data_IF_767858388059
#
_entry.id   IF_767858388059
#
_cell.length_a   1.000
_cell.length_b   1.000
_cell.length_c   1.000
_cell.angle_alpha   90.00
_cell.angle_beta   90.00
_cell.angle_gamma   90.00
#
_symmetry.space_group_name_H-M   'P 1'
#
loop_
_entity.id
_entity.type
_entity.pdbx_description
1 polymer ?
#
# COMPACT_ATOMS: atom_id res chain seq x y z
N UNK A 1 -13.32 8.03 13.54
CA UNK A 1 -11.93 6.81 12.48
C UNK A 1 -10.68 7.55 12.02
N UNK A 2 -10.14 7.33 12.24
CA UNK A 2 -8.14 7.74 11.53
C UNK A 2 -7.85 6.79 10.45
N UNK A 3 -7.76 7.24 9.33
CA UNK A 3 -7.67 6.25 8.20
C UNK A 3 -6.10 7.03 8.26
N UNK A 4 -4.59 6.07 8.21
CA UNK A 4 -3.74 6.34 7.29
C UNK A 4 -3.62 6.01 5.96
N UNK A 5 -3.46 6.60 5.10
CA UNK A 5 -2.59 6.22 3.61
C UNK A 5 -1.38 6.79 3.53
N UNK A 6 -0.61 5.75 2.97
CA UNK A 6 0.66 5.88 2.67
C UNK A 6 1.17 6.02 0.93
N UNK A 7 1.90 6.73 0.41
CA UNK A 7 2.24 6.29 -0.80
C UNK A 7 3.83 6.57 -0.51
N UNK A 8 4.33 6.21 -1.85
CA UNK A 8 6.28 6.29 -2.03
C UNK A 8 6.87 7.58 -2.91
N UNK A 9 8.34 7.58 -2.10
CA UNK A 9 8.73 8.49 -2.77
C UNK A 9 9.02 7.86 -4.52
N UNK A 10 9.50 8.83 -5.29
CA UNK A 10 9.85 8.16 -6.51
C UNK A 10 11.43 7.21 -6.66
N UNK A 11 11.64 6.77 -7.34
CA UNK A 11 12.41 5.50 -7.70
C UNK A 11 12.72 4.94 -9.02
N UNK A 12 13.69 3.91 -9.18
CA UNK A 12 14.07 3.60 -9.97
C UNK A 12 14.61 4.99 -11.53
N UNK A 13 14.90 5.59 -10.88
CA UNK A 13 15.04 6.96 -12.06
C UNK A 13 13.76 7.72 -12.74
N UNK A 14 12.91 6.88 -12.09
CA UNK A 14 11.47 8.04 -12.36
C UNK A 14 11.68 9.41 -11.55
N UNK A 15 11.06 10.52 -12.23
CA UNK A 15 11.06 11.70 -11.77
C UNK A 15 9.60 11.78 -10.91
N UNK A 16 8.93 11.15 -10.54
CA UNK A 16 7.33 11.09 -10.19
C UNK A 16 6.90 9.74 -9.49
N UNK A 17 6.37 9.76 -8.80
CA UNK A 17 5.37 8.67 -8.25
C UNK A 17 4.05 8.43 -8.31
N UNK A 18 3.21 7.63 -9.04
CA UNK A 18 1.79 7.83 -8.84
C UNK A 18 1.11 8.42 -7.32
N UNK A 19 1.48 7.37 -6.76
CA UNK A 19 1.13 6.96 -4.91
C UNK A 19 1.30 9.21 -4.44
N UNK A 20 2.53 9.81 -4.83
CA UNK A 20 2.57 10.82 -3.90
C UNK A 20 1.36 11.71 -4.99
N UNK A 21 0.97 11.66 -6.14
CA UNK A 21 -0.21 12.32 -6.85
C UNK A 21 -1.50 12.15 -5.73
N UNK A 22 -1.97 10.97 -5.84
CA UNK A 22 -2.95 10.42 -5.40
C UNK A 22 -2.78 11.27 -3.64
N UNK A 23 -1.71 10.73 -3.46
CA UNK A 23 -1.78 11.53 -1.87
C UNK A 23 -2.30 12.54 -2.05
N UNK A 24 -1.76 13.38 -2.54
CA UNK A 24 -1.73 15.12 -2.75
C UNK A 24 -3.75 15.73 -2.99
N UNK A 25 -4.12 14.64 -4.11
CA UNK A 25 -5.27 14.60 -4.38
C UNK A 25 -6.56 14.67 -3.31
N UNK A 26 -5.97 13.53 -2.04
CA UNK A 26 -7.49 13.30 -1.25
C UNK A 26 -7.53 13.88 -0.18
N UNK A 27 -8.67 14.23 -0.16
CA UNK A 27 -9.15 15.59 1.06
C UNK A 27 -8.13 14.89 2.23
N UNK A 28 -8.45 16.18 3.49
CA UNK A 28 -8.42 15.64 4.78
C UNK A 28 -9.03 14.93 5.47
N UNK A 29 -10.69 15.31 5.21
CA UNK A 29 -11.81 14.27 5.40
C UNK A 29 -12.68 13.45 4.23
N UNK A 30 -13.01 12.04 4.55
CA UNK A 30 -13.41 11.31 3.49
C UNK A 30 -14.85 10.91 4.37
N UNK A 31 -15.62 11.34 4.03
CA UNK A 31 -17.31 11.23 4.71
C UNK A 31 -16.93 11.51 6.60
N UNK A 32 -17.06 10.77 7.36
CA UNK A 32 -16.79 11.13 8.54
C UNK A 32 -15.43 10.63 9.74
N UNK A 33 -14.39 10.03 8.55
CA UNK A 33 -12.89 9.79 8.30
C UNK A 33 -12.03 10.91 8.65
N UNK A 34 -10.96 11.43 9.27
CA UNK A 34 -9.80 12.13 9.18
C UNK A 34 -8.81 11.16 8.21
N UNK A 35 -8.17 11.81 7.53
CA UNK A 35 -7.08 11.09 6.28
C UNK A 35 -5.86 12.00 6.66
N UNK A 36 -4.86 10.75 7.68
CA UNK A 36 -3.62 11.08 7.76
C UNK A 36 -2.85 10.38 6.50
N UNK A 37 -1.97 11.75 5.76
CA UNK A 37 -1.48 10.98 4.45
C UNK A 37 0.27 11.20 4.61
N UNK A 38 1.50 10.16 4.64
CA UNK A 38 2.33 9.68 4.67
C UNK A 38 3.12 9.68 3.36
N UNK A 39 3.98 10.18 2.95
CA UNK A 39 5.34 9.75 2.09
C UNK A 39 6.20 9.10 2.68
N UNK A 40 6.29 7.39 2.11
CA UNK A 40 7.51 6.82 2.74
C UNK A 40 8.71 6.77 1.62
N UNK A 41 9.39 6.27 2.24
CA UNK A 41 11.15 6.28 1.44
C UNK A 41 10.86 4.76 0.75
N UNK A 42 11.60 5.18 -0.24
CA UNK A 42 11.70 3.82 -1.13
C UNK A 42 13.24 3.05 -0.62
N UNK A 43 12.79 2.80 0.96
CA UNK A 43 14.14 1.69 1.35
C UNK A 43 13.54 0.77 1.92
N UNK A 44 14.09 -0.37 1.92
CA UNK A 44 13.54 -1.65 2.80
C UNK A 44 14.27 -1.24 4.57
N UNK A 45 14.95 -0.49 5.09
CA UNK A 45 15.02 -0.18 6.50
C UNK A 45 14.45 0.70 6.51
N UNK A 46 14.70 2.02 6.17
CA UNK A 46 13.66 3.54 6.62
C UNK A 46 12.25 3.19 6.69
N UNK A 47 11.59 2.67 5.25
CA UNK A 47 9.99 2.72 4.91
C UNK A 47 9.42 1.95 6.23
N UNK A 48 9.94 0.81 6.74
CA UNK A 48 9.39 0.06 8.14
C UNK A 48 9.29 1.46 9.09
N UNK A 49 10.66 1.51 9.59
CA UNK A 49 11.03 2.44 10.34
C UNK A 49 9.58 3.60 10.23
N UNK A 50 9.61 4.47 9.25
CA UNK A 50 8.12 4.96 9.33
C UNK A 50 7.30 5.10 9.35
N UNK A 51 6.74 3.87 8.72
CA UNK A 51 5.25 3.33 9.24
C UNK A 51 4.83 3.16 10.54
N UNK A 52 5.83 2.22 11.33
CA UNK A 52 6.18 2.22 12.78
C UNK A 52 5.47 3.72 13.43
N UNK A 53 6.12 4.79 12.98
CA UNK A 53 6.32 5.72 13.93
C UNK A 53 4.90 6.61 13.58
N UNK A 54 4.46 6.80 12.53
CA UNK A 54 3.42 7.32 12.05
C UNK A 54 2.14 6.92 12.98
N UNK A 55 2.06 5.26 12.95
CA UNK A 55 1.15 4.09 13.30
C UNK A 55 1.36 4.46 14.76
N UNK A 56 2.39 5.02 15.44
CA UNK A 56 2.44 5.00 17.10
C UNK A 56 1.96 6.35 17.26
N UNK A 57 2.19 7.55 16.31
CA UNK A 57 2.32 8.93 16.45
C UNK A 57 0.35 9.43 16.68
N UNK A 58 -0.50 8.20 15.53
CA UNK A 58 -1.80 8.46 15.31
C UNK A 58 -2.67 7.69 15.18
N UNK A 59 -2.00 6.32 16.14
CA UNK A 59 -3.20 5.15 16.11
C UNK A 59 -4.33 5.52 14.77
N UNK A 60 -4.00 4.96 14.22
CA UNK A 60 -5.15 4.74 12.63
C UNK A 60 -6.01 3.54 13.22
N UNK A 61 -7.32 3.54 13.01
CA UNK A 61 -8.42 2.56 12.91
C UNK A 61 -7.82 1.27 11.84
N UNK A 62 -7.06 1.61 10.54
CA UNK A 62 -7.31 1.50 9.28
C UNK A 62 -6.39 2.03 8.31
N UNK A 63 -5.30 1.37 7.90
CA UNK A 63 -4.14 1.43 7.05
C UNK A 63 -4.90 1.14 5.25
N UNK A 64 -4.64 2.06 4.25
CA UNK A 64 -4.34 1.69 2.91
C UNK A 64 -3.05 2.52 2.43
N UNK A 65 -2.25 1.03 1.91
CA UNK A 65 -1.09 1.63 1.82
C UNK A 65 -1.04 1.17 0.34
N UNK A 66 -0.53 2.59 -0.21
CA UNK A 66 -0.62 2.40 -1.50
C UNK A 66 1.02 2.32 -2.55
N UNK A 67 1.12 1.88 -3.56
CA UNK A 67 2.16 1.48 -4.54
C UNK A 67 2.31 1.73 -6.00
N UNK A 68 3.24 2.17 -6.14
CA UNK A 68 3.18 1.95 -7.88
C UNK A 68 3.85 1.01 -8.54
N UNK A 69 2.72 0.20 -9.41
CA UNK A 69 3.26 -0.88 -10.34
C UNK A 69 3.59 -0.67 -11.38
N UNK A 70 4.21 -1.71 -12.36
CA UNK A 70 4.20 -1.39 -13.91
C UNK A 70 2.65 -0.92 -14.58
N UNK A 71 2.32 -0.43 -15.76
CA UNK A 71 1.61 -0.26 -16.41
C UNK A 71 0.67 -1.34 -16.49
N UNK A 72 -0.87 -1.04 -16.48
CA UNK A 72 -1.59 -1.92 -16.73
C UNK A 72 -3.34 -1.52 -16.21
N UNK A 73 -4.29 -1.68 -16.33
CA UNK A 73 -5.44 -1.48 -16.41
C UNK A 73 -6.08 -1.73 -15.14
N UNK A 74 -6.00 -2.46 -14.35
CA UNK A 74 -6.63 -1.99 -13.09
C UNK A 74 -5.74 -1.58 -12.04
N UNK A 75 -6.39 -1.25 -11.26
CA UNK A 75 -5.85 -1.26 -9.16
C UNK A 75 -6.11 -2.79 -9.01
N UNK A 76 -4.80 -2.84 -8.27
CA UNK A 76 -4.65 -3.96 -7.39
C UNK A 76 -4.65 -4.21 -5.50
N UNK A 77 -5.76 -5.33 -5.54
CA UNK A 77 -6.28 -4.98 -4.09
C UNK A 77 -5.38 -6.91 -3.33
N UNK A 78 -4.16 -6.20 -3.06
CA UNK A 78 -3.19 -7.28 -2.26
C UNK A 78 -3.63 -8.23 -1.03
N UNK A 79 -3.79 -9.79 -1.54
CA UNK A 79 -4.45 -10.42 -0.53
C UNK A 79 -3.30 -10.32 0.67
N UNK A 80 -2.10 -11.03 0.70
CA UNK A 80 -1.01 -11.78 1.08
C UNK A 80 0.21 -10.76 1.21
N UNK A 81 0.86 -10.37 1.88
CA UNK A 81 2.01 -9.93 2.07
C UNK A 81 2.77 -11.43 3.07
N UNK A 82 4.14 -11.29 2.41
CA UNK A 82 5.30 -12.66 2.19
C UNK A 82 6.49 -11.85 2.81
N UNK A 83 6.83 -12.89 4.03
CA UNK A 83 7.84 -12.83 5.11
C UNK A 83 9.22 -12.80 4.33
N UNK A 84 9.56 -12.24 3.17
CA UNK A 84 10.84 -12.30 2.21
C UNK A 84 10.97 -10.92 1.21
N UNK A 85 12.46 -10.42 1.38
CA UNK A 85 12.91 -9.86 0.64
C UNK A 85 13.64 -10.22 -0.83
N UNK A 86 13.54 -9.69 -1.25
CA UNK A 86 13.74 -10.15 -3.03
C UNK A 86 13.73 -9.51 -4.23
N UNK A 87 15.27 -9.18 -4.69
CA UNK A 87 14.88 -8.13 -5.79
C UNK A 87 16.37 -8.04 -6.79
N UNK A 88 16.26 -8.27 -7.62
CA UNK A 88 17.02 -7.65 -8.97
C UNK A 88 17.46 -6.03 -8.83
N UNK A 89 16.50 -5.32 -8.50
CA UNK A 89 16.90 -3.85 -8.24
C UNK A 89 17.37 -3.13 -6.96
N UNK A 90 18.53 -2.54 -6.32
CA UNK A 90 18.20 -1.63 -5.26
C UNK A 90 17.37 -0.21 -5.07
N UNK A 91 17.44 -0.65 -3.71
CA UNK A 91 16.14 0.25 -3.25
C UNK A 91 16.87 1.76 -3.09
N UNK A 92 16.47 3.48 -2.91
CA UNK A 92 17.22 4.16 -3.30
C UNK A 92 18.27 4.69 -2.29
N UNK A 93 18.46 3.78 -1.20
CA UNK A 93 19.46 3.38 -0.36
C UNK A 93 20.80 2.94 -0.91
N UNK A 94 20.35 1.74 -2.00
CA UNK A 94 21.67 1.46 -2.75
C UNK A 94 21.12 -0.02 -2.34
N UNK A 95 20.13 -0.86 -1.24
CA UNK A 95 20.15 -1.87 -0.92
C UNK A 95 19.57 -2.93 -1.91
N UNK A 96 19.67 -4.21 -2.10
CA UNK A 96 19.31 -4.80 -2.85
C UNK A 96 19.56 -6.44 -1.97
N UNK A 97 18.19 -6.65 -1.64
CA UNK A 97 18.47 -7.99 -0.81
C UNK A 97 18.21 -8.88 -1.69
N UNK A 98 18.73 -10.86 -1.55
CA UNK A 98 18.57 -11.66 -2.13
C UNK A 98 17.97 -12.56 -1.44
N UNK A 99 16.29 -13.45 -1.35
CA UNK A 99 16.09 -14.21 -0.57
C UNK A 99 15.80 -14.33 1.12
N UNK A 100 15.72 -12.35 1.53
CA UNK A 100 15.96 -12.50 2.82
C UNK A 100 14.63 -12.62 3.82
N UNK A 101 15.08 -13.40 4.82
CA UNK A 101 13.73 -13.06 5.54
C UNK A 101 13.74 -11.71 6.41
N UNK A 102 11.95 -11.31 6.04
CA UNK A 102 11.99 -9.93 7.22
C UNK A 102 11.76 -10.09 8.70
N UNK A 103 11.53 -11.45 9.32
CA UNK A 103 11.40 -12.13 10.19
C UNK A 103 11.72 -13.63 10.81
N UNK A 104 13.08 -13.44 11.29
CA UNK A 104 13.04 -14.94 10.83
C UNK A 104 12.22 -15.91 11.83
N UNK A 105 11.49 -15.71 12.44
CA UNK A 105 10.86 -16.25 13.31
C UNK A 105 9.11 -16.34 13.21
N UNK A 106 8.87 -15.16 11.92
CA UNK A 106 7.77 -15.10 11.84
C UNK A 106 6.67 -15.65 10.68
N UNK A 107 5.78 -15.83 11.05
CA UNK A 107 5.04 -16.37 9.09
C UNK A 107 5.30 -16.55 8.18
N UNK A 108 5.92 -17.46 7.48
CA UNK A 108 5.55 -17.29 6.04
C UNK A 108 5.12 -16.09 5.01
N UNK A 109 3.65 -16.18 5.98
CA UNK A 109 2.70 -14.99 5.13
C UNK A 109 1.70 -14.13 5.86
N UNK A 110 1.29 -13.47 5.82
CA UNK A 110 0.16 -12.66 6.70
C UNK A 110 -0.87 -12.52 5.04
N UNK A 111 -2.28 -12.67 5.72
CA UNK A 111 -3.25 -12.11 4.71
C UNK A 111 -3.87 -10.94 5.58
N UNK A 112 -4.08 -9.46 4.42
CA UNK A 112 -4.93 -8.88 5.10
C UNK A 112 -6.47 -9.32 5.93
N UNK A 113 -6.68 -8.61 7.03
CA UNK A 113 -7.81 -8.98 7.26
C UNK A 113 -9.14 -8.25 6.93
N UNK A 114 -8.83 -7.09 5.51
CA UNK A 114 -9.77 -6.31 5.46
C UNK A 114 -10.83 -7.40 4.21
N UNK A 115 -11.71 -7.34 3.96
CA UNK A 115 -12.35 -8.45 3.06
C UNK A 115 -12.45 -7.49 1.86
N UNK A 116 -11.05 -7.95 1.01
CA UNK A 116 -10.78 -7.41 -0.35
C UNK A 116 -11.63 -7.32 -1.32
N UNK A 117 -12.31 -8.70 -1.24
CA UNK A 117 -12.98 -9.53 -2.26
C UNK A 117 -14.53 -8.95 -2.29
N UNK A 118 -15.13 -8.33 -1.01
CA UNK A 118 -16.13 -8.48 -0.90
C UNK A 118 -15.97 -6.54 -1.22
N UNK A 119 -15.02 -5.47 -1.24
CA UNK A 119 -14.43 -4.38 -1.81
C UNK A 119 -14.52 -4.82 -3.30
N UNK A 120 -13.35 -5.58 -4.27
CA UNK A 120 -13.23 -5.76 -5.29
C UNK A 120 -14.96 -6.13 -6.21
N UNK A 121 -15.44 -7.15 -5.41
CA UNK A 121 -17.29 -6.90 -6.24
C UNK A 121 -18.03 -5.46 -6.32
N UNK A 122 -18.03 -4.80 -5.19
CA UNK A 122 -18.71 -3.74 -5.07
C UNK A 122 -18.03 -2.49 -6.28
N UNK A 123 -16.77 -2.16 -6.37
CA UNK A 123 -16.03 -1.51 -7.62
C UNK A 123 -16.36 -2.61 -8.98
N UNK A 124 -16.13 -3.70 -9.23
CA UNK A 124 -16.36 -4.13 -10.37
C UNK A 124 -17.72 -3.81 -10.68
N UNK A 125 -18.93 -3.87 -9.84
CA UNK A 125 -20.59 -3.92 -10.18
C UNK A 125 -20.53 -2.24 -10.64
N UNK A 126 -19.87 -1.48 -9.98
CA UNK A 126 -19.30 -0.05 -10.79
C UNK A 126 -18.89 -0.02 -11.81
N UNK A 127 -17.98 -0.81 -12.09
CA UNK A 127 -17.46 -0.76 -13.69
C UNK A 127 -16.27 -0.07 -13.57
N UNK A 128 -15.55 0.09 -11.83
CA UNK A 128 -14.79 0.73 -11.86
C UNK A 128 -13.15 -0.44 -11.90
N UNK A 129 -11.90 0.03 -11.90
CA UNK A 129 -10.79 -1.15 -13.02
C UNK A 129 -10.41 -1.73 -11.81
N UNK A 130 -11.11 -2.44 -10.93
CA UNK A 130 -10.14 -3.14 -9.72
C UNK A 130 -9.90 -4.55 -9.81
N UNK A 131 -8.89 -5.29 -9.70
CA UNK A 131 -8.29 -6.82 -9.42
C UNK A 131 -7.87 -7.46 -8.01
N UNK A 132 -8.34 -8.46 -8.08
CA UNK A 132 -7.64 -9.25 -6.47
C UNK A 132 -6.36 -9.27 -6.90
N UNK A 133 -5.47 -9.39 -6.41
CA UNK A 133 -3.78 -9.91 -6.25
C UNK A 133 -3.38 -10.77 -5.54
N UNK A 134 -2.78 -12.00 -5.37
CA UNK A 134 -2.37 -12.61 -4.36
C UNK A 134 -0.65 -12.22 -3.60
N UNK A 135 -0.33 -11.16 -4.61
CA UNK A 135 1.13 -11.00 -3.78
C UNK A 135 1.88 -9.68 -4.22
N UNK A 136 2.16 -8.34 -3.05
CA UNK A 136 2.74 -7.39 -3.45
C UNK A 136 4.11 -7.86 -3.87
N UNK A 137 4.45 -8.62 -4.26
CA UNK A 137 5.84 -8.59 -4.88
C UNK A 137 7.01 -8.97 -3.55
N UNK A 138 8.10 -8.78 -3.41
CA UNK A 138 8.88 -8.77 -2.88
C UNK A 138 9.65 -8.01 -2.72
N UNK A 139 9.77 -6.74 -3.21
CA UNK A 139 10.21 -5.26 -3.04
C UNK A 139 9.81 -4.30 -1.89
N UNK A 140 9.60 -3.31 -1.88
CA UNK A 140 9.98 -2.59 -0.91
C UNK A 140 8.09 -2.11 -0.36
N UNK A 141 7.58 -2.80 -1.62
CA UNK A 141 6.27 -2.42 -1.08
C UNK A 141 5.76 -3.98 0.01
N UNK A 142 5.99 -4.93 -0.56
CA UNK A 142 5.72 -6.29 0.63
C UNK A 142 6.51 -5.70 1.85
N UNK A 143 7.64 -5.47 1.79
CA UNK A 143 8.56 -4.84 3.43
C UNK A 143 7.45 -4.18 4.30
N UNK A 144 6.58 -3.42 3.72
CA UNK A 144 5.68 -2.35 4.39
C UNK A 144 4.40 -2.97 4.40
N UNK A 145 4.20 -3.77 3.67
CA UNK A 145 2.66 -4.57 4.31
C UNK A 145 2.93 -5.39 4.94
N UNK A 146 4.23 -6.35 4.71
CA UNK A 146 4.86 -7.31 5.84
C UNK A 146 4.67 -6.80 7.46
N UNK A 147 5.13 -5.65 7.08
CA UNK A 147 5.09 -5.06 8.45
C UNK A 147 4.29 -4.67 9.28
N UNK A 148 3.01 -3.94 8.34
CA UNK A 148 1.58 -3.18 8.84
C UNK A 148 0.81 -4.57 9.41
N UNK A 149 1.09 -5.26 8.68
CA UNK A 149 0.26 -6.87 9.24
C UNK A 149 1.01 -7.87 10.04
N UNK A 150 2.47 -7.62 10.81
CA UNK A 150 2.87 -8.22 11.77
C UNK A 150 2.59 -7.38 13.05
N UNK A 151 2.34 -5.88 12.79
CA UNK A 151 2.39 -5.32 14.00
C UNK A 151 0.13 -5.00 13.72
N UNK A 152 -0.35 -6.24 13.54
CA UNK A 152 -1.39 -6.45 13.63
C UNK A 152 -2.90 -5.64 13.21
N UNK A 153 -2.58 -4.51 12.20
CA UNK A 153 -3.01 -3.05 12.08
C UNK A 153 -4.36 -3.88 11.00
N UNK A 154 -4.80 -3.24 10.42
CA UNK A 154 -6.19 -3.75 9.83
C UNK A 154 -5.62 -2.80 8.44
N UNK A 155 -4.67 -3.70 7.87
CA UNK A 155 -4.16 -3.27 6.83
C UNK A 155 -4.21 -3.95 5.34
N UNK A 156 -4.63 -2.78 4.14
CA UNK A 156 -4.47 -3.59 2.97
C UNK A 156 -3.43 -2.74 2.12
N UNK A 157 -2.84 -3.94 1.12
CA UNK A 157 -2.17 -3.05 0.30
C UNK A 157 -2.87 -2.35 -1.30
N UNK A 158 -2.17 -1.67 -1.55
CA UNK A 158 -3.14 -1.46 -3.45
C UNK A 158 -2.57 -0.96 -4.03
N UNK A 159 -1.95 -1.73 -4.99
CA UNK A 159 -0.91 -1.43 -6.61
C UNK A 159 -1.77 -0.79 -7.23
N UNK A 160 -0.97 0.75 -7.96
CA UNK A 160 -1.88 1.59 -8.84
C UNK A 160 -1.02 1.49 -9.74
N UNK A 161 -1.08 0.58 -10.91
CA UNK A 161 -0.33 1.55 -12.31
C UNK A 161 -0.08 2.81 -12.20
N UNK A 162 1.39 2.88 -12.86
CA UNK A 162 1.79 4.10 -13.34
C UNK A 162 1.28 5.00 -13.89
N UNK A 163 0.90 4.11 -15.76
CA UNK A 163 -0.23 5.22 -16.23
C UNK A 163 -1.67 5.47 -15.66
N UNK A 164 -2.43 5.09 -14.93
CA UNK A 164 -2.93 4.72 -14.39
C UNK A 164 -3.62 6.36 -14.03
N UNK A 165 -4.70 7.27 -14.16
CA UNK A 165 -5.32 7.56 -14.29
C UNK A 165 -5.83 8.40 -12.70
N UNK A 166 -4.05 9.60 -12.28
CA UNK A 166 -4.72 9.61 -10.92
C UNK A 166 -6.09 10.29 -9.75
N UNK A 167 -6.84 11.19 -11.28
CA UNK A 167 -8.67 11.46 -10.17
C UNK A 167 -8.97 10.04 -10.35
N UNK A 168 -8.78 9.15 -11.33
CA UNK A 168 -9.68 7.77 -11.09
C UNK A 168 -9.13 6.57 -9.90
N UNK A 169 -8.27 6.93 -9.81
CA UNK A 169 -7.19 6.24 -8.67
C UNK A 169 -7.43 6.93 -7.54
N UNK A 170 -7.72 8.13 -6.92
CA UNK A 170 -7.81 9.10 -5.95
C UNK A 170 -9.76 8.31 -5.94
N UNK A 171 -10.58 8.92 -6.97
CA UNK A 171 -11.72 8.28 -5.94
C UNK A 171 -12.00 6.51 -6.04
N UNK A 172 -11.53 5.38 -6.66
CA UNK A 172 -11.34 4.61 -5.87
C UNK A 172 -10.39 4.63 -4.63
N UNK A 173 -9.95 4.89 -4.19
CA UNK A 173 -9.15 4.98 -3.19
C UNK A 173 -10.17 5.50 -1.81
N UNK A 174 -10.94 6.99 -2.27
CA UNK A 174 -11.90 7.72 -1.91
C UNK A 174 -12.91 6.74 -1.10
N UNK A 175 -13.91 5.65 -2.65
CA UNK A 175 -14.40 4.68 -2.12
C UNK A 175 -14.23 3.72 -1.16
N UNK A 176 -13.04 2.84 -1.38
CA UNK A 176 -12.64 2.11 -0.81
C UNK A 176 -12.00 2.98 0.99
N UNK A 177 -11.80 3.93 1.63
CA UNK A 177 -12.03 4.80 2.74
C UNK A 177 -13.34 4.56 3.63
N UNK A 178 -14.16 4.98 2.30
CA UNK A 178 -16.10 5.42 2.89
C UNK A 178 -16.35 3.92 3.59
N UNK A 179 -16.37 2.64 2.89
CA UNK A 179 -16.84 1.37 2.67
C UNK A 179 -16.89 1.10 3.89
N UNK A 180 -18.04 0.38 4.01
CA UNK A 180 -18.40 -0.40 5.76
C UNK A 180 -18.00 -1.58 4.98
N UNK A 181 -16.78 -2.34 5.08
CA UNK A 181 -15.99 -3.75 4.56
C UNK A 181 -16.19 -4.28 5.57
#
# INVERSE_FOLDING_TARGET
MRILITGFEPFGGSPTNITQDVLSALPRYIGKAEVIKQCLPVSFERAPIALREIITEHNPDMLLLLGQCPDGENIRLERFAMNMMDSQKADNDGYCPSEEHIYPDAPLAYRTPINIKTIANQLQEQQLPVAISNSAGLYVCNRVYYEALHLQQRATFIHIPKNFATQLATDIITTIAIGKF
#
